data_IF_239144646261
#
_entry.id   IF_239144646261
#
_cell.length_a   1.000
_cell.length_b   1.000
_cell.length_c   1.000
_cell.angle_alpha   90.00
_cell.angle_beta   90.00
_cell.angle_gamma   90.00
#
_symmetry.space_group_name_H-M   'P 1'
#
loop_
_entity.id
_entity.type
_entity.pdbx_description
1 polymer ?
#
# COMPACT_ATOMS: atom_id res chain seq x y z
N UNK A 1 -44.17 -47.66 32.70
CA UNK A 1 -42.63 -46.98 32.00
C UNK A 1 -42.96 -46.47 29.82
N UNK A 2 -44.14 -46.68 29.21
CA UNK A 2 -44.40 -46.55 28.37
C UNK A 2 -44.59 -44.75 27.60
N UNK A 3 -44.46 -43.93 28.66
CA UNK A 3 -44.76 -42.52 28.17
C UNK A 3 -42.95 -41.96 28.39
N UNK A 4 -42.04 -42.46 29.33
CA UNK A 4 -40.34 -41.91 29.08
C UNK A 4 -40.18 -41.52 27.05
N UNK A 5 -40.12 -42.80 26.56
CA UNK A 5 -39.42 -42.37 25.57
C UNK A 5 -40.18 -41.26 24.42
N UNK A 6 -41.34 -40.96 24.49
CA UNK A 6 -41.99 -40.34 23.41
C UNK A 6 -41.84 -38.49 24.44
N UNK A 7 -41.79 -38.57 26.24
CA UNK A 7 -41.00 -37.11 26.54
C UNK A 7 -39.95 -36.80 26.37
N UNK A 8 -39.12 -38.20 26.83
CA UNK A 8 -37.32 -37.69 25.62
C UNK A 8 -37.58 -37.30 24.57
N UNK A 9 -38.00 -38.31 23.32
CA UNK A 9 -38.65 -37.49 21.75
C UNK A 9 -38.82 -35.80 21.85
N UNK A 10 -39.56 -35.73 22.65
CA UNK A 10 -40.72 -34.09 23.04
C UNK A 10 -38.75 -33.25 23.13
N UNK A 11 -38.16 -33.65 24.24
CA UNK A 11 -37.29 -33.08 24.96
C UNK A 11 -35.90 -32.71 23.51
N UNK A 12 -36.00 -33.90 23.40
CA UNK A 12 -34.95 -33.72 22.23
C UNK A 12 -35.05 -32.44 21.04
N UNK A 13 -36.35 -33.18 20.81
CA UNK A 13 -37.37 -31.83 19.39
C UNK A 13 -37.27 -30.12 19.82
N UNK A 14 -37.51 -30.38 21.07
CA UNK A 14 -37.28 -28.77 21.70
C UNK A 14 -35.82 -28.37 21.89
N UNK A 15 -34.98 -29.34 22.03
CA UNK A 15 -33.84 -29.32 22.32
C UNK A 15 -32.91 -28.27 20.38
N UNK A 16 -33.36 -29.19 19.61
CA UNK A 16 -33.15 -28.80 18.09
C UNK A 16 -34.00 -27.47 17.82
N UNK A 17 -35.04 -27.26 17.98
CA UNK A 17 -35.81 -25.96 17.93
C UNK A 17 -35.54 -24.58 18.30
N UNK A 18 -34.30 -24.85 19.09
CA UNK A 18 -34.01 -23.43 19.81
C UNK A 18 -32.71 -23.06 19.31
N UNK A 19 -32.75 -22.27 18.31
CA UNK A 19 -31.33 -21.52 17.89
C UNK A 19 -30.97 -20.55 18.16
N UNK A 20 -29.60 -20.04 18.52
CA UNK A 20 -28.98 -18.91 18.79
C UNK A 20 -28.25 -18.16 17.93
N UNK A 21 -28.41 -16.98 17.79
CA UNK A 21 -27.51 -16.46 16.20
C UNK A 21 -27.17 -15.14 17.26
N UNK A 22 -25.88 -14.77 16.98
CA UNK A 22 -24.78 -13.91 17.08
C UNK A 22 -25.00 -12.51 16.43
N UNK A 23 -24.48 -11.88 17.51
CA UNK A 23 -24.95 -10.16 17.06
C UNK A 23 -24.53 -9.98 14.91
N UNK A 24 -23.45 -10.68 15.19
CA UNK A 24 -23.06 -10.51 13.43
C UNK A 24 -23.40 -11.62 12.67
N UNK A 25 -24.25 -12.46 12.79
CA UNK A 25 -25.05 -13.48 12.37
C UNK A 25 -26.65 -12.74 12.02
N UNK A 26 -27.15 -13.49 11.05
CA UNK A 26 -28.44 -13.37 10.27
C UNK A 26 -28.83 -14.78 10.13
N UNK A 27 -30.00 -15.37 10.13
CA UNK A 27 -30.42 -16.53 9.69
C UNK A 27 -31.51 -16.26 8.80
N UNK A 28 -31.29 -17.09 7.66
CA UNK A 28 -32.10 -16.80 6.54
C UNK A 28 -33.02 -17.87 6.68
N UNK A 29 -34.39 -17.81 7.01
CA UNK A 29 -35.24 -19.01 6.98
C UNK A 29 -36.22 -19.53 5.97
N UNK A 30 -35.88 -20.72 5.49
CA UNK A 30 -36.87 -21.15 4.72
C UNK A 30 -38.01 -22.12 5.07
N UNK A 31 -39.11 -22.11 4.67
CA UNK A 31 -40.36 -23.07 5.24
C UNK A 31 -40.63 -23.90 4.03
N UNK A 32 -40.41 -25.16 4.07
CA UNK A 32 -40.94 -26.29 2.86
C UNK A 32 -40.31 -25.46 1.68
N UNK A 33 -38.98 -25.11 1.71
CA UNK A 33 -38.14 -24.42 0.71
C UNK A 33 -38.92 -23.40 0.12
N UNK A 34 -39.55 -22.59 0.71
CA UNK A 34 -39.29 -21.35 0.06
C UNK A 34 -38.88 -20.03 1.15
N UNK A 35 -38.28 -19.06 0.52
CA UNK A 35 -38.36 -18.15 1.48
C UNK A 35 -38.89 -17.39 2.59
N UNK A 36 -39.06 -17.47 3.71
CA UNK A 36 -40.05 -16.87 4.54
C UNK A 36 -39.17 -15.83 5.28
N UNK A 37 -38.71 -15.52 5.81
CA UNK A 37 -37.91 -13.61 6.44
C UNK A 37 -36.29 -14.13 6.66
N UNK A 38 -36.01 -13.32 6.94
CA UNK A 38 -34.33 -12.96 7.53
C UNK A 38 -34.78 -12.62 9.18
N UNK A 39 -34.07 -13.85 9.93
CA UNK A 39 -33.98 -13.33 11.43
C UNK A 39 -32.51 -12.54 12.02
N UNK A 40 -33.11 -11.49 13.13
CA UNK A 40 -31.99 -10.92 14.01
C UNK A 40 -31.12 -12.16 15.31
N UNK A 41 -30.58 -11.07 15.87
CA UNK A 41 -29.62 -11.57 16.33
C UNK A 41 -30.36 -12.64 17.22
N UNK A 42 -30.03 -13.47 18.67
CA UNK A 42 -30.80 -13.70 19.33
C UNK A 42 -31.62 -15.12 19.82
N UNK A 43 -32.41 -15.79 20.04
CA UNK A 43 -32.99 -16.59 20.26
C UNK A 43 -34.00 -16.86 18.97
N UNK A 44 -34.34 -17.72 18.68
CA UNK A 44 -34.56 -18.07 17.32
C UNK A 44 -35.44 -19.41 17.52
N UNK A 45 -36.38 -19.86 17.28
CA UNK A 45 -36.91 -20.99 16.67
C UNK A 45 -37.08 -21.17 15.89
N UNK A 46 -36.85 -22.62 15.04
CA UNK A 46 -36.79 -23.11 13.98
C UNK A 46 -37.13 -24.27 14.19
N UNK A 47 -38.47 -24.99 13.04
CA UNK A 47 -39.09 -26.48 13.39
C UNK A 47 -37.99 -27.52 12.46
N UNK A 48 -37.60 -28.37 12.89
CA UNK A 48 -36.92 -28.96 12.48
C UNK A 48 -37.61 -30.18 11.74
N UNK A 49 -37.11 -30.37 10.47
CA UNK A 49 -38.02 -31.22 9.12
C UNK A 49 -38.58 -30.01 8.75
N UNK A 50 -39.23 -29.06 8.70
CA UNK A 50 -40.34 -27.83 8.22
C UNK A 50 -39.69 -26.94 7.67
N UNK A 51 -39.05 -26.54 8.72
CA UNK A 51 -37.68 -25.29 8.68
C UNK A 51 -36.60 -25.62 8.24
N UNK A 52 -35.57 -24.62 7.14
CA UNK A 52 -34.30 -24.83 7.32
C UNK A 52 -33.97 -23.68 7.09
N UNK A 53 -32.77 -23.09 8.50
CA UNK A 53 -32.22 -21.99 8.22
C UNK A 53 -30.79 -22.22 7.87
N UNK A 54 -30.73 -20.83 7.34
CA UNK A 54 -29.07 -20.74 6.69
C UNK A 54 -28.17 -19.54 7.39
N UNK A 55 -27.23 -19.58 8.38
CA UNK A 55 -26.95 -18.60 8.90
C UNK A 55 -25.71 -18.00 7.70
N UNK A 56 -25.59 -16.52 8.06
CA UNK A 56 -24.90 -15.44 7.21
C UNK A 56 -24.30 -14.90 7.89
N UNK A 57 -22.88 -14.54 7.83
CA UNK A 57 -22.37 -14.12 8.55
C UNK A 57 -21.93 -12.11 7.73
N UNK A 58 -22.83 -10.96 8.90
CA UNK A 58 -22.38 -9.99 8.35
C UNK A 58 -20.64 -8.93 8.58
N UNK A 59 -20.19 -9.81 9.37
CA UNK A 59 -18.50 -8.89 9.29
C UNK A 59 -18.01 -8.99 8.12
N UNK A 60 -17.00 -8.00 8.21
CA UNK A 60 -15.90 -8.04 7.14
C UNK A 60 -14.90 -9.56 6.83
N UNK A 61 -15.34 -9.85 5.50
CA UNK A 61 -14.17 -11.45 5.36
C UNK A 61 -12.98 -10.57 4.30
N UNK A 62 -12.09 -11.03 4.14
CA UNK A 62 -10.73 -11.03 3.54
C UNK A 62 -10.51 -12.43 3.06
N UNK A 63 -10.28 -11.66 1.74
CA UNK A 63 -10.42 -12.81 0.26
C UNK A 63 -8.99 -12.74 -0.09
N UNK A 64 -7.95 -13.73 -0.17
CA UNK A 64 -6.95 -13.62 -1.05
C UNK A 64 -7.35 -14.46 -2.78
N UNK A 65 -7.11 -13.41 -3.66
CA UNK A 65 -7.51 -13.65 -5.14
C UNK A 65 -6.45 -14.39 -5.83
N UNK A 66 -6.05 -15.57 -5.97
CA UNK A 66 -4.82 -16.22 -5.96
C UNK A 66 -4.07 -15.71 -7.64
N UNK A 67 -3.10 -15.91 -7.62
CA UNK A 67 -2.51 -15.16 -8.80
C UNK A 67 -2.57 -15.26 -9.96
N UNK A 68 -2.96 -14.35 -11.01
CA UNK A 68 -3.10 -14.61 -12.02
C UNK A 68 -1.98 -13.95 -12.98
N UNK A 69 -2.05 -14.25 -14.00
CA UNK A 69 -0.90 -14.75 -14.98
C UNK A 69 -1.73 -13.71 -15.80
N UNK A 70 -1.16 -11.91 -16.09
CA UNK A 70 -2.00 -10.87 -17.43
C UNK A 70 -0.83 -10.51 -17.85
N UNK A 71 -1.16 -10.65 -19.66
CA UNK A 71 -0.52 -9.92 -20.46
C UNK A 71 -0.85 -8.16 -20.21
N UNK A 72 -0.15 -7.22 -19.88
CA UNK A 72 -0.84 -5.47 -19.79
C UNK A 72 -0.60 -4.64 -20.99
N UNK A 73 -1.38 -3.58 -21.46
CA UNK A 73 -1.31 -2.87 -22.25
C UNK A 73 0.23 -2.69 -23.50
N UNK A 74 1.44 -2.47 -22.59
CA UNK A 74 2.47 -2.44 -23.08
C UNK A 74 3.02 -4.31 -23.40
N UNK A 75 2.28 -5.15 -23.35
CA UNK A 75 3.14 -6.27 -23.82
C UNK A 75 3.91 -7.07 -23.03
N UNK A 76 3.64 -6.49 -21.81
CA UNK A 76 4.44 -7.53 -20.37
C UNK A 76 3.31 -8.34 -19.62
N UNK A 77 4.21 -9.84 -19.77
CA UNK A 77 3.60 -10.33 -18.83
C UNK A 77 4.05 -10.60 -17.26
N UNK A 78 2.79 -10.66 -16.70
CA UNK A 78 2.92 -10.15 -15.36
C UNK A 78 2.41 -11.31 -14.70
N UNK A 79 2.65 -11.19 -13.05
CA UNK A 79 1.83 -12.05 -12.52
C UNK A 79 1.30 -11.52 -10.90
N UNK A 80 0.08 -10.92 -10.75
CA UNK A 80 -0.39 -10.13 -10.07
C UNK A 80 -1.43 -10.93 -8.93
N UNK A 81 -1.53 -10.84 -7.89
CA UNK A 81 -2.05 -11.45 -6.95
C UNK A 81 -3.16 -9.77 -5.62
N UNK A 82 -4.50 -10.54 -5.49
CA UNK A 82 -4.99 -9.29 -4.74
C UNK A 82 -5.55 -9.56 -3.43
N UNK A 83 -6.26 -8.78 -2.75
CA UNK A 83 -7.44 -9.14 -1.28
C UNK A 83 -8.15 -8.33 -1.53
N UNK A 84 -9.19 -8.98 -1.00
CA UNK A 84 -10.57 -8.31 -1.12
C UNK A 84 -11.06 -8.59 0.10
N UNK A 85 -11.61 -7.50 0.70
CA UNK A 85 -12.54 -6.84 2.17
C UNK A 85 -13.93 -6.79 1.63
N UNK A 86 -14.79 -7.88 1.97
CA UNK A 86 -16.01 -7.30 1.55
C UNK A 86 -16.98 -7.91 2.98
N UNK A 87 -18.11 -7.38 2.80
CA UNK A 87 -18.86 -8.24 3.89
C UNK A 87 -20.73 -7.88 3.27
N UNK A 88 -21.17 -9.11 3.71
CA UNK A 88 -22.82 -9.50 3.76
C UNK A 88 -23.29 -8.04 3.98
N UNK A 89 -23.91 -7.25 3.11
CA UNK A 89 -25.53 -6.27 3.66
C UNK A 89 -26.58 -6.56 3.56
N UNK A 90 -26.88 -7.98 2.62
CA UNK A 90 -28.30 -8.51 2.32
C UNK A 90 -28.18 -9.71 2.61
N UNK A 91 -28.19 -10.24 3.65
CA UNK A 91 -28.26 -11.92 3.38
C UNK A 91 -29.29 -12.43 2.80
N UNK A 92 -30.65 -12.14 2.73
CA UNK A 92 -31.84 -12.82 1.68
C UNK A 92 -30.95 -12.92 0.14
N UNK A 93 -30.47 -11.90 -0.12
CA UNK A 93 -30.04 -11.41 -1.47
C UNK A 93 -28.97 -12.86 -1.89
N UNK A 94 -27.73 -12.80 -0.77
CA UNK A 94 -26.66 -13.26 -0.82
C UNK A 94 -27.06 -14.88 -0.73
N UNK A 95 -28.34 -15.36 -0.41
CA UNK A 95 -28.59 -16.83 -0.16
C UNK A 95 -29.56 -17.31 -1.64
N UNK A 96 -30.52 -15.88 -2.07
CA UNK A 96 -31.86 -16.40 -3.04
C UNK A 96 -30.81 -16.29 -4.43
N UNK A 97 -30.02 -15.19 -4.64
CA UNK A 97 -29.65 -14.37 -5.80
C UNK A 97 -27.90 -15.55 -6.51
N UNK A 98 -27.34 -16.00 -5.76
CA UNK A 98 -26.58 -16.48 -6.40
C UNK A 98 -26.11 -18.06 -5.09
N UNK A 99 -25.47 -19.15 -5.80
CA UNK A 99 -25.58 -20.23 -5.08
C UNK A 99 -24.32 -20.48 -4.05
N UNK A 100 -23.34 -20.02 -4.27
CA UNK A 100 -22.02 -19.44 -3.49
C UNK A 100 -21.25 -18.00 -3.48
N UNK A 101 -21.83 -16.79 -2.72
CA UNK A 101 -21.37 -15.40 -2.97
C UNK A 101 -20.19 -15.94 -2.38
N UNK A 102 -19.48 -15.95 -1.84
CA UNK A 102 -17.53 -16.69 -1.31
C UNK A 102 -16.92 -16.74 -3.01
N UNK A 103 -17.28 -17.96 -3.71
CA UNK A 103 -16.90 -18.46 -4.65
C UNK A 103 -17.25 -17.77 -6.03
N UNK A 104 -18.43 -16.89 -6.00
CA UNK A 104 -18.52 -16.32 -6.92
C UNK A 104 -18.05 -14.63 -6.94
N UNK A 105 -17.98 -14.69 -5.71
CA UNK A 105 -17.19 -13.25 -5.43
C UNK A 105 -15.68 -13.53 -5.94
N UNK A 106 -14.95 -14.56 -5.87
CA UNK A 106 -13.37 -14.93 -5.89
C UNK A 106 -13.36 -15.03 -7.44
N UNK A 107 -14.36 -15.14 -8.53
CA UNK A 107 -14.22 -15.49 -9.94
C UNK A 107 -14.54 -14.20 -10.06
N UNK A 108 -15.49 -13.17 -9.89
CA UNK A 108 -15.73 -11.88 -10.36
C UNK A 108 -14.35 -11.29 -10.40
N UNK A 109 -13.65 -11.38 -9.38
CA UNK A 109 -12.38 -10.83 -8.69
C UNK A 109 -11.25 -11.21 -9.56
N UNK A 110 -11.09 -12.42 -9.72
CA UNK A 110 -10.04 -12.86 -10.88
C UNK A 110 -10.26 -12.15 -11.99
N UNK A 111 -11.70 -12.42 -12.56
CA UNK A 111 -11.97 -12.00 -14.10
C UNK A 111 -11.76 -10.41 -14.32
N UNK A 112 -12.13 -9.38 -13.29
CA UNK A 112 -11.96 -8.17 -13.24
C UNK A 112 -10.67 -7.72 -12.95
N UNK A 113 -9.67 -8.52 -11.98
CA UNK A 113 -8.57 -8.31 -12.13
C UNK A 113 -7.60 -8.13 -13.29
N UNK A 114 -8.15 -9.79 -14.13
CA UNK A 114 -7.09 -9.64 -15.30
C UNK A 114 -8.20 -8.35 -16.21
N UNK A 115 -8.65 -8.18 -16.78
CA UNK A 115 -9.59 -7.20 -16.91
C UNK A 115 -8.53 -5.52 -17.12
N UNK A 116 -8.79 -5.58 -15.99
CA UNK A 116 -8.57 -3.86 -15.49
C UNK A 116 -6.92 -4.19 -15.40
N UNK A 117 -6.36 -4.87 -15.27
CA UNK A 117 -4.69 -5.04 -15.47
C UNK A 117 -4.18 -5.09 -17.30
N UNK A 118 -5.25 -6.01 -17.69
CA UNK A 118 -4.37 -6.09 -19.35
C UNK A 118 -5.07 -4.50 -20.23
N UNK A 119 -6.03 -4.13 -19.28
CA UNK A 119 -5.78 -2.79 -20.04
C UNK A 119 -4.44 -1.29 -19.86
N UNK A 120 -4.01 -1.74 -18.14
CA UNK A 120 -3.23 -0.85 -18.00
C UNK A 120 -1.96 -0.84 -17.96
N UNK A 121 -1.21 0.05 -18.17
CA UNK A 121 0.51 0.11 -18.54
C UNK A 121 1.45 -0.31 -16.92
N UNK A 122 2.41 -0.99 -17.49
CA UNK A 122 3.05 -1.49 -16.18
C UNK A 122 3.82 -0.22 -15.43
N UNK A 123 3.93 0.74 -15.45
CA UNK A 123 4.66 1.75 -15.15
C UNK A 123 3.05 2.43 -14.10
N UNK A 124 1.95 2.34 -15.00
CA UNK A 124 0.81 2.60 -13.91
C UNK A 124 0.58 1.17 -12.98
N UNK A 125 0.81 0.29 -13.08
CA UNK A 125 0.87 -0.65 -12.21
C UNK A 125 1.82 -0.74 -10.82
N UNK A 126 3.08 -0.15 -11.64
CA UNK A 126 3.33 -0.23 -10.17
C UNK A 126 3.46 1.32 -9.45
N UNK A 127 3.12 2.70 -10.19
CA UNK A 127 3.17 4.14 -9.26
C UNK A 127 1.90 4.60 -9.13
N UNK A 128 0.58 3.71 -9.84
CA UNK A 128 -0.56 4.27 -9.57
C UNK A 128 -1.90 3.19 -8.65
N UNK A 129 -0.88 2.36 -8.11
CA UNK A 129 -1.66 1.38 -7.74
C UNK A 129 -2.84 1.82 -6.79
N UNK A 130 -3.15 3.03 -6.31
CA UNK A 130 -4.41 3.59 -5.58
C UNK A 130 -5.16 3.61 -6.63
N UNK A 131 -5.18 4.48 -7.55
CA UNK A 131 -6.30 4.21 -8.98
C UNK A 131 -6.34 3.11 -9.53
N UNK A 132 -5.81 2.18 -9.59
CA UNK A 132 -6.24 0.72 -10.35
C UNK A 132 -6.74 0.25 -9.06
N UNK A 133 -7.06 0.69 -7.26
CA UNK A 133 -7.65 -0.33 -6.28
C UNK A 133 -8.83 0.41 -6.02
N UNK A 134 -8.74 1.47 -6.00
CA UNK A 134 -10.38 2.27 -6.81
C UNK A 134 -10.93 1.66 -7.59
N UNK A 135 -10.44 1.90 -8.57
CA UNK A 135 -10.88 1.70 -10.06
C UNK A 135 -11.76 -0.58 -10.10
N UNK A 136 -10.70 -1.06 -9.77
CA UNK A 136 -11.26 -2.92 -9.23
C UNK A 136 -12.33 -2.67 -8.11
N UNK A 137 -12.18 -1.84 -7.12
CA UNK A 137 -13.40 -1.57 -6.13
C UNK A 137 -14.22 -1.40 -6.51
N UNK A 138 -14.58 -0.28 -7.70
CA UNK A 138 -15.75 -0.22 -7.85
C UNK A 138 -16.13 -0.74 -9.26
N UNK A 139 -16.11 -1.60 -9.76
CA UNK A 139 -16.04 -2.62 -10.59
C UNK A 139 -16.73 -3.73 -9.77
N UNK A 140 -15.65 -4.57 -9.12
CA UNK A 140 -16.31 -5.12 -8.42
C UNK A 140 -17.47 -5.11 -7.12
N UNK A 141 -17.36 -4.20 -6.42
CA UNK A 141 -18.38 -3.53 -6.05
C UNK A 141 -19.86 -3.60 -6.80
N UNK A 142 -19.73 -3.09 -8.06
CA UNK A 142 -20.77 -3.07 -8.56
C UNK A 142 -21.48 -4.61 -9.51
N UNK A 143 -20.47 -4.83 -9.30
CA UNK A 143 -20.75 -6.69 -10.21
C UNK A 143 -21.80 -7.65 -8.80
N UNK A 144 -21.61 -7.13 -7.58
CA UNK A 144 -21.57 -8.21 -6.16
C UNK A 144 -22.92 -7.53 -5.16
N UNK A 145 -23.17 -6.30 -6.21
CA UNK A 145 -24.12 -5.33 -5.71
C UNK A 145 -25.68 -6.17 -5.53
N UNK A 146 -25.75 -6.93 -6.73
CA UNK A 146 -27.18 -7.45 -6.91
C UNK A 146 -27.60 -9.05 -5.95
N UNK A 147 -26.01 -9.52 -5.47
CA UNK A 147 -26.38 -10.16 -4.78
C UNK A 147 -26.14 -9.82 -3.11
N UNK A 148 -26.60 -8.98 -2.94
CA UNK A 148 -26.34 -7.89 -1.58
C UNK A 148 -24.94 -8.08 -0.82
N UNK A 149 -23.78 -7.96 -1.33
CA UNK A 149 -22.35 -8.14 -1.03
C UNK A 149 -21.72 -7.07 -1.16
N UNK A 150 -21.09 -5.94 -0.52
CA UNK A 150 -20.12 -5.13 -0.37
C UNK A 150 -18.68 -4.93 -0.43
N UNK A 151 -18.21 -4.57 -1.38
CA UNK A 151 -16.77 -4.74 -1.57
C UNK A 151 -16.46 -3.61 -0.93
N UNK A 152 -15.89 -3.13 0.40
CA UNK A 152 -14.93 -2.13 0.87
C UNK A 152 -14.23 -1.84 0.06
N UNK A 153 -12.85 -2.68 -0.03
CA UNK A 153 -11.80 -2.15 -0.60
C UNK A 153 -10.88 -3.51 -1.06
N UNK A 154 -10.32 -3.28 -2.03
CA UNK A 154 -9.53 -4.31 -3.11
C UNK A 154 -7.91 -3.73 -2.79
N UNK A 155 -7.25 -4.27 -2.76
CA UNK A 155 -5.80 -3.98 -3.01
C UNK A 155 -4.82 -5.00 -3.49
N UNK A 156 -4.28 -4.67 -4.45
CA UNK A 156 -3.35 -5.39 -5.16
C UNK A 156 -1.92 -5.72 -4.51
N UNK A 157 -1.85 -6.55 -4.05
CA UNK A 157 -0.61 -7.11 -2.96
C UNK A 157 0.79 -7.28 -3.77
N UNK A 158 1.15 -8.21 -4.77
CA UNK A 158 2.25 -8.43 -5.47
C UNK A 158 2.08 -8.20 -6.73
N UNK A 159 3.21 -7.80 -7.35
CA UNK A 159 3.32 -7.60 -9.20
C UNK A 159 4.51 -8.04 -9.60
N UNK A 160 4.16 -9.80 -9.93
CA UNK A 160 5.54 -10.29 -10.03
C UNK A 160 6.05 -10.21 -11.53
N UNK A 161 7.34 -9.83 -11.95
CA UNK A 161 7.75 -9.55 -13.30
C UNK A 161 8.82 -10.36 -13.79
N UNK A 162 9.09 -10.56 -14.87
CA UNK A 162 9.89 -11.71 -15.36
C UNK A 162 11.48 -11.08 -14.73
N UNK A 163 12.34 -12.08 -14.31
CA UNK A 163 13.59 -11.61 -14.08
C UNK A 163 14.43 -10.72 -15.23
N UNK A 164 14.23 -10.95 -16.19
CA UNK A 164 15.06 -10.28 -17.23
C UNK A 164 13.98 -8.43 -17.12
N UNK A 165 13.17 -8.11 -16.89
CA UNK A 165 12.47 -7.39 -16.86
C UNK A 165 12.77 -6.55 -15.77
N UNK A 166 12.95 -7.42 -14.50
CA UNK A 166 13.20 -6.96 -13.36
C UNK A 166 14.89 -6.02 -13.32
N UNK A 167 15.91 -6.84 -13.86
CA UNK A 167 16.78 -6.44 -14.70
C UNK A 167 17.24 -5.21 -14.57
N UNK A 168 16.23 -5.02 -15.99
CA UNK A 168 16.09 -3.91 -16.74
C UNK A 168 15.61 -2.27 -16.52
N UNK A 169 14.46 -2.77 -15.36
CA UNK A 169 14.20 -1.71 -14.66
C UNK A 169 14.97 -1.23 -13.40
N UNK A 170 15.67 -2.16 -12.75
CA UNK A 170 16.61 -2.06 -11.87
C UNK A 170 17.71 -0.73 -12.53
N UNK A 171 18.51 -1.35 -13.80
CA UNK A 171 19.30 -0.51 -14.06
C UNK A 171 18.56 0.68 -14.68
N UNK A 172 17.88 0.77 -15.02
CA UNK A 172 16.97 1.92 -15.67
C UNK A 172 16.66 3.28 -13.97
N UNK A 173 16.08 2.61 -13.10
CA UNK A 173 15.81 3.35 -12.33
C UNK A 173 17.79 3.86 -11.76
N UNK A 174 18.59 3.21 -11.56
CA UNK A 174 20.10 3.39 -10.98
C UNK A 174 20.69 4.31 -11.98
N UNK A 175 20.35 4.07 -13.34
CA UNK A 175 20.74 5.20 -14.63
C UNK A 175 19.74 6.78 -14.07
N UNK A 176 18.72 6.70 -13.85
CA UNK A 176 17.84 7.80 -13.47
C UNK A 176 18.29 7.98 -11.77
N UNK A 177 18.60 7.88 -11.31
CA UNK A 177 18.87 8.05 -9.67
C UNK A 177 20.34 8.88 -9.33
N UNK A 178 21.53 8.22 -10.68
CA UNK A 178 22.54 8.75 -10.88
C UNK A 178 22.14 10.30 -11.75
N UNK A 179 21.63 10.33 -12.50
CA UNK A 179 21.37 11.53 -13.44
C UNK A 179 21.10 12.32 -12.15
N UNK A 180 19.67 11.99 -11.16
CA UNK A 180 19.43 12.90 -10.41
C UNK A 180 20.35 13.52 -9.46
N UNK A 181 21.43 12.30 -9.22
CA UNK A 181 22.26 13.01 -7.87
C UNK A 181 23.24 13.84 -8.91
N UNK A 182 23.66 13.55 -9.97
CA UNK A 182 24.30 14.75 -10.39
C UNK A 182 24.17 16.26 -11.23
N UNK A 183 22.54 15.87 -10.87
CA UNK A 183 21.71 17.36 -10.98
C UNK A 183 21.67 17.92 -10.06
N UNK A 184 21.60 17.27 -8.50
CA UNK A 184 21.51 17.75 -7.72
C UNK A 184 22.95 18.29 -7.21
N UNK A 185 23.69 17.10 -6.85
CA UNK A 185 25.16 17.86 -6.68
C UNK A 185 25.53 19.38 -7.70
N UNK A 186 25.59 19.63 -9.01
CA UNK A 186 25.79 20.64 -9.79
C UNK A 186 25.19 21.40 -9.27
N UNK A 187 23.63 21.43 -8.84
CA UNK A 187 22.89 22.62 -8.41
C UNK A 187 23.73 22.96 -7.24
N UNK A 188 24.02 21.97 -5.62
CA UNK A 188 24.72 22.48 -4.96
C UNK A 188 25.90 22.91 -5.06
N UNK A 189 26.79 22.69 -5.88
CA UNK A 189 27.81 23.07 -5.97
C UNK A 189 27.97 24.75 -6.72
N UNK A 190 26.60 24.89 -7.52
CA UNK A 190 26.52 25.85 -8.04
C UNK A 190 25.62 27.43 -6.77
N UNK A 191 24.86 26.94 -6.16
CA UNK A 191 24.47 27.40 -4.77
C UNK A 191 25.96 27.85 -3.68
N UNK A 192 26.42 26.61 -3.62
CA UNK A 192 27.43 26.89 -3.06
C UNK A 192 28.83 28.27 -3.51
N UNK A 193 28.61 28.01 -4.81
CA UNK A 193 29.92 29.19 -5.16
C UNK A 193 29.41 30.94 -5.39
N UNK A 194 27.47 30.62 -5.71
CA UNK A 194 27.24 32.11 -5.60
C UNK A 194 27.54 31.98 -3.73
N UNK A 195 26.87 31.71 -2.92
CA UNK A 195 27.05 32.10 -1.90
C UNK A 195 28.54 32.27 -1.37
N UNK A 196 29.46 31.65 -1.39
CA UNK A 196 30.62 32.02 -1.36
C UNK A 196 31.38 33.37 -2.26
N UNK A 197 31.11 33.38 -3.41
CA UNK A 197 31.02 34.38 -4.09
C UNK A 197 30.21 36.14 -3.23
N UNK A 198 29.46 35.80 -2.34
CA UNK A 198 28.73 37.10 -1.74
C UNK A 198 29.29 36.77 -0.46
N UNK A 199 29.92 35.98 0.33
CA UNK A 199 30.70 35.95 1.09
C UNK A 199 32.33 36.97 0.81
N UNK A 200 32.99 35.94 -0.26
CA UNK A 200 33.92 36.87 -0.27
C UNK A 200 33.81 38.37 -1.15
N UNK A 201 32.89 38.70 -1.37
CA UNK A 201 32.48 40.18 -1.49
C UNK A 201 32.39 41.45 -0.35
N UNK A 202 31.44 40.65 0.33
CA UNK A 202 31.22 40.90 2.16
C UNK A 202 32.48 41.52 2.63
N UNK A 203 33.29 39.82 2.87
CA UNK A 203 34.71 40.04 3.67
C UNK A 203 35.83 41.18 2.73
N UNK A 204 35.76 41.02 1.61
CA UNK A 204 36.55 42.10 0.96
C UNK A 204 36.54 43.27 0.99
N UNK A 205 35.64 44.01 1.30
CA UNK A 205 35.16 45.31 1.55
C UNK A 205 36.01 45.62 3.04
N UNK A 206 36.36 44.62 4.15
CA UNK A 206 36.47 44.89 5.03
C UNK A 206 38.11 44.07 5.10
N UNK A 207 39.35 44.77 5.27
CA UNK A 207 40.31 44.25 5.28
C UNK A 207 40.81 43.27 6.60
N UNK A 208 40.69 44.19 7.79
CA UNK A 208 40.47 43.05 8.93
C UNK A 208 39.58 41.34 9.19
N UNK A 209 38.67 42.18 8.21
CA UNK A 209 37.86 40.57 8.25
C UNK A 209 38.34 39.07 7.52
N UNK A 210 39.06 39.86 6.01
CA UNK A 210 40.10 38.94 5.75
C UNK A 210 40.91 38.42 6.79
N UNK A 211 42.02 39.11 7.35
CA UNK A 211 42.78 38.70 8.97
C UNK A 211 41.48 37.77 9.41
N UNK A 212 40.92 38.05 10.13
CA UNK A 212 40.06 37.26 11.10
C UNK A 212 40.00 35.64 10.65
N UNK A 213 39.50 35.96 9.01
CA UNK A 213 39.02 34.88 8.45
C UNK A 213 40.20 33.61 8.13
N UNK A 214 41.34 34.23 8.17
CA UNK A 214 42.24 33.50 7.75
C UNK A 214 42.94 33.06 9.27
N UNK A 215 42.78 33.89 10.66
CA UNK A 215 43.24 33.36 11.95
C UNK A 215 42.00 32.05 11.90
N UNK A 216 40.69 32.64 11.67
CA UNK A 216 39.85 30.83 11.92
C UNK A 216 39.91 29.95 10.96
N UNK A 217 40.46 29.81 10.07
CA UNK A 217 40.58 28.64 8.81
C UNK A 217 41.82 28.63 9.43
N UNK A 218 42.72 28.89 10.38
CA UNK A 218 43.94 28.27 10.83
C UNK A 218 43.96 27.61 11.67
N UNK A 219 43.30 28.10 12.62
CA UNK A 219 42.20 27.24 14.11
C UNK A 219 41.65 25.90 13.52
N UNK A 220 40.80 26.35 12.55
CA UNK A 220 40.24 24.76 11.96
C UNK A 220 40.90 23.90 11.46
N UNK A 221 41.87 23.98 10.66
CA UNK A 221 43.01 23.01 10.49
C UNK A 221 43.44 22.45 11.73
N UNK A 222 44.13 23.45 12.68
CA UNK A 222 44.63 23.05 13.58
C UNK A 222 44.03 22.03 14.75
N UNK A 223 42.58 22.02 14.64
CA UNK A 223 41.68 21.18 15.43
C UNK A 223 41.67 20.09 15.18
N UNK A 224 41.79 19.36 14.52
CA UNK A 224 41.91 18.30 13.34
C UNK A 224 42.97 17.40 13.59
N UNK A 225 43.41 16.90 14.19
CA UNK A 225 44.63 15.60 14.77
C UNK A 225 45.44 15.43 13.55
N UNK A 226 45.71 15.90 12.68
CA UNK A 226 46.91 15.60 11.67
C UNK A 226 48.20 16.28 12.20
N UNK A 227 49.14 15.39 12.13
CA UNK A 227 50.69 15.44 12.21
C UNK A 227 51.20 16.38 11.66
N UNK A 228 50.50 16.70 10.43
CA UNK A 228 51.09 17.97 9.28
C UNK A 228 50.80 18.24 9.29
N UNK A 229 50.83 20.17 9.42
CA UNK A 229 49.98 21.25 8.85
C UNK A 229 50.98 21.95 8.00
N UNK A 230 50.25 22.00 6.46
CA UNK A 230 50.91 22.51 5.71
C UNK A 230 49.93 24.11 5.36
N UNK A 231 50.93 25.20 5.69
CA UNK A 231 50.67 26.91 6.09
C UNK A 231 50.68 27.71 4.37
N UNK A 232 49.89 27.05 3.62
CA UNK A 232 49.97 27.91 2.29
C UNK A 232 49.95 29.64 2.85
N UNK A 233 50.93 30.09 2.60
CA UNK A 233 51.55 31.58 3.71
C UNK A 233 50.80 32.11 2.01
N UNK A 234 49.78 33.39 1.75
CA UNK A 234 50.06 34.31 0.69
C UNK A 234 50.80 35.16 0.46
N UNK A 235 52.04 35.27 -0.58
CA UNK A 235 53.08 35.93 -0.76
C UNK A 235 52.56 37.48 -0.60
N UNK A 236 50.91 38.24 -0.78
CA UNK A 236 51.12 39.23 -0.21
C UNK A 236 51.14 39.97 1.21
N UNK A 237 51.24 38.92 2.11
CA UNK A 237 51.22 39.33 3.39
C UNK A 237 52.73 39.83 3.67
N UNK A 238 53.52 39.00 2.57
CA UNK A 238 55.12 38.85 2.53
C UNK A 238 56.04 39.91 2.01
N UNK A 239 55.02 40.61 1.18
CA UNK A 239 55.34 41.24 0.24
C UNK A 239 55.60 42.96 1.01
N UNK A 240 55.28 43.74 1.59
CA UNK A 240 55.42 44.75 2.49
C UNK A 240 56.37 44.33 3.49
N UNK A 241 56.91 43.12 4.43
CA UNK A 241 57.98 42.95 4.88
C UNK A 241 59.08 42.69 3.80
N UNK A 242 58.86 42.50 2.65
CA UNK A 242 60.53 42.01 1.52
C UNK A 242 60.25 43.56 1.06
N UNK A 243 59.20 44.20 0.65
CA UNK A 243 59.90 45.97 0.47
C UNK A 243 60.40 46.73 1.17
N UNK A 244 60.33 46.48 2.93
CA UNK A 244 60.99 47.59 3.91
C UNK A 244 62.37 46.44 4.20
N UNK A 245 62.78 45.65 3.73
CA UNK A 245 64.32 44.75 3.55
C UNK A 245 65.08 45.58 2.48
N UNK A 246 64.26 46.16 1.19
CA UNK A 246 65.04 46.71 -0.05
C UNK A 246 65.22 48.07 0.07
N UNK A 247 65.09 48.89 1.41
CA UNK A 247 64.87 50.50 1.36
C UNK A 247 66.72 50.60 1.88
N UNK A 248 67.43 51.11 1.40
CA UNK A 248 69.18 50.41 1.83
C UNK A 248 68.85 52.00 3.37
#
# INVERSE_FOLDING_TARGET
>A
MPYLIPIILLVILVYNMIKILMEYERGVIFFLGKYQAVKGPGLIIVIPGIQRMVRVNLQTVTMDVPAQDVITRDNVSVKVNAVIFFRVIDPQRAILAVQDYLYSTSQIAQTTLRSVLGQSQLDELLSKREEINVELQRIIDQQTEPWGVKVSAVEVKNVDLPQEMQRAIAKQAEAERERRAKVIHAEGEFQAAQKLSEAAEIIGRNPIALQLRYLQSLVEVASEKNSTTIFPVPIDIIAPFLQAMKKP
#
